data_IF_741914642485
#
_entry.id   IF_741914642485
#
_cell.length_a   1.000
_cell.length_b   1.000
_cell.length_c   1.000
_cell.angle_alpha   90.00
_cell.angle_beta   90.00
_cell.angle_gamma   90.00
#
_symmetry.space_group_name_H-M   'P 1'
#
loop_
_entity.id
_entity.type
_entity.pdbx_description
1 polymer ?
#
# COMPACT_ATOMS: atom_id res chain seq x y z
N UNK A 1 -40.46 17.67 13.50
CA UNK A 1 -38.97 17.71 12.94
C UNK A 1 -39.15 16.23 13.87
N UNK A 2 -38.52 14.89 12.96
CA UNK A 2 -39.02 13.50 13.06
C UNK A 2 -37.88 13.01 13.96
N UNK A 3 -38.51 12.53 14.94
CA UNK A 3 -37.76 11.81 15.91
C UNK A 3 -37.35 10.24 15.51
N UNK A 4 -38.03 9.85 14.80
CA UNK A 4 -37.42 8.64 13.84
C UNK A 4 -35.96 8.57 13.11
N UNK A 5 -36.38 9.52 12.48
CA UNK A 5 -34.76 9.78 11.94
C UNK A 5 -33.39 9.79 12.51
N UNK A 6 -33.66 10.39 13.86
CA UNK A 6 -32.44 10.64 14.92
C UNK A 6 -32.32 9.47 15.38
N UNK A 7 -33.13 8.49 15.63
CA UNK A 7 -33.04 7.70 16.42
C UNK A 7 -32.51 6.17 15.71
N UNK A 8 -32.70 6.05 14.32
CA UNK A 8 -32.09 5.55 13.77
C UNK A 8 -30.79 5.81 12.86
N UNK A 9 -30.56 6.98 12.72
CA UNK A 9 -28.73 7.78 12.66
C UNK A 9 -27.67 6.90 13.67
N UNK A 10 -28.65 7.38 14.91
CA UNK A 10 -27.70 6.77 16.16
C UNK A 10 -27.66 5.61 16.78
N UNK A 11 -28.59 4.77 16.18
CA UNK A 11 -28.22 2.93 15.88
C UNK A 11 -27.48 2.95 15.24
N UNK A 12 -27.28 3.59 14.23
CA UNK A 12 -26.19 3.15 13.07
C UNK A 12 -25.08 3.70 13.53
N UNK A 13 -24.60 4.45 14.25
CA UNK A 13 -23.68 5.08 14.66
C UNK A 13 -22.62 3.71 15.80
N UNK A 14 -23.86 3.30 16.76
CA UNK A 14 -23.40 2.70 17.69
C UNK A 14 -22.69 1.52 16.98
N UNK A 15 -23.28 0.56 15.72
CA UNK A 15 -22.67 -0.35 15.24
C UNK A 15 -21.51 -0.30 14.20
N UNK A 16 -21.15 1.30 13.79
CA UNK A 16 -19.89 1.60 13.54
C UNK A 16 -19.09 1.72 14.34
N UNK A 17 -19.36 2.60 15.57
CA UNK A 17 -18.25 2.18 16.72
C UNK A 17 -18.01 1.12 17.45
N UNK A 18 -18.59 0.02 17.03
CA UNK A 18 -18.73 -1.14 17.86
C UNK A 18 -17.49 -2.06 16.70
N UNK A 19 -17.78 -2.03 15.44
CA UNK A 19 -17.05 -2.73 14.70
C UNK A 19 -15.61 -2.10 14.96
N UNK A 20 -15.65 -0.73 14.43
CA UNK A 20 -14.62 0.14 14.87
C UNK A 20 -12.96 0.20 15.61
N UNK A 21 -13.88 -0.60 17.14
CA UNK A 21 -12.84 -0.38 17.95
C UNK A 21 -12.57 -1.63 17.75
N UNK A 22 -12.79 -2.82 17.18
CA UNK A 22 -12.06 -4.11 17.01
C UNK A 22 -10.61 -4.03 15.90
N UNK A 23 -10.97 -2.64 14.65
CA UNK A 23 -10.04 -2.88 13.55
C UNK A 23 -8.94 -2.36 13.77
N UNK A 24 -8.05 -2.25 15.22
CA UNK A 24 -7.01 -1.27 15.35
C UNK A 24 -5.94 -2.43 16.09
N UNK A 25 -6.50 -3.64 16.73
CA UNK A 25 -5.80 -3.84 17.54
C UNK A 25 -6.10 -5.48 17.79
N UNK A 26 -5.81 -5.44 15.81
CA UNK A 26 -5.80 -6.88 15.99
C UNK A 26 -4.06 -7.81 15.94
N UNK A 27 -3.87 -9.03 16.06
CA UNK A 27 -2.44 -9.34 15.69
C UNK A 27 -1.38 -8.68 15.02
N UNK A 28 -2.08 -8.41 13.60
CA UNK A 28 -1.34 -7.34 12.82
C UNK A 28 -1.04 -6.19 12.61
N UNK A 29 -2.16 -5.80 13.72
CA UNK A 29 -1.79 -4.14 13.86
C UNK A 29 -0.31 -4.46 14.72
N UNK A 30 -0.90 -5.35 15.80
CA UNK A 30 0.50 -5.81 16.81
C UNK A 30 2.36 -5.60 15.61
N UNK A 31 1.94 -6.61 14.78
CA UNK A 31 3.31 -7.27 13.95
C UNK A 31 3.41 -6.12 13.46
N UNK A 32 2.88 -5.14 12.82
CA UNK A 32 3.04 -3.66 11.97
C UNK A 32 3.94 -2.64 13.02
N UNK A 33 3.20 -2.70 14.11
CA UNK A 33 3.85 -1.75 15.08
C UNK A 33 5.03 -2.72 15.65
N UNK A 34 5.62 -3.52 15.97
CA UNK A 34 6.62 -4.28 15.88
C UNK A 34 7.74 -4.22 14.79
N UNK A 35 7.48 -3.91 13.36
CA UNK A 35 7.75 -4.07 12.22
C UNK A 35 9.24 -2.45 12.20
N UNK A 36 10.17 -2.99 11.98
CA UNK A 36 11.69 -1.69 12.19
C UNK A 36 10.93 -1.08 11.29
N UNK A 37 10.72 0.49 11.20
CA UNK A 37 10.62 1.33 10.18
C UNK A 37 11.79 1.25 9.78
N UNK A 38 12.42 1.49 8.07
CA UNK A 38 14.10 1.49 7.77
C UNK A 38 14.19 2.66 7.79
N UNK A 39 15.86 2.77 8.02
CA UNK A 39 16.24 4.15 8.05
C UNK A 39 16.49 4.56 6.24
N UNK A 40 16.44 6.15 6.57
CA UNK A 40 16.80 6.93 5.28
C UNK A 40 17.85 6.08 4.21
N UNK A 41 18.84 5.74 5.01
CA UNK A 41 20.31 4.65 4.34
C UNK A 41 19.48 3.73 3.69
N UNK A 42 19.15 2.60 4.48
CA UNK A 42 18.54 1.43 4.29
C UNK A 42 17.66 1.75 2.85
N UNK A 43 16.47 2.71 3.38
CA UNK A 43 15.43 3.27 1.88
C UNK A 43 16.28 2.93 0.94
N UNK A 44 17.06 3.95 0.83
CA UNK A 44 17.77 4.57 -0.33
C UNK A 44 18.73 3.35 -0.99
N UNK A 45 19.36 2.62 -0.30
CA UNK A 45 20.41 1.54 -1.08
C UNK A 45 19.40 0.50 -2.31
N UNK A 46 18.01 0.19 -1.25
CA UNK A 46 17.10 -1.00 -1.98
C UNK A 46 16.14 0.06 -3.02
N UNK A 47 16.19 1.13 -2.84
CA UNK A 47 15.71 1.54 -4.01
C UNK A 47 16.68 1.86 -5.23
N UNK A 48 17.98 1.90 -5.12
CA UNK A 48 19.15 2.56 -5.81
C UNK A 48 19.49 1.11 -6.50
N UNK A 49 19.00 0.12 -6.07
CA UNK A 49 19.54 -1.46 -6.85
C UNK A 49 17.84 -1.73 -7.61
N UNK A 50 16.88 -1.70 -7.01
CA UNK A 50 15.50 -1.77 -8.16
C UNK A 50 15.45 -1.13 -8.76
N UNK A 51 16.14 0.47 -8.35
CA UNK A 51 15.64 1.28 -9.91
C UNK A 51 16.59 0.81 -10.80
N UNK A 52 17.76 0.27 -10.47
CA UNK A 52 18.59 -0.01 -11.51
C UNK A 52 18.59 -1.51 -11.86
N UNK A 53 18.05 -2.10 -11.58
CA UNK A 53 17.54 -3.31 -12.17
C UNK A 53 16.40 -3.50 -12.86
N UNK A 54 15.19 -2.09 -12.70
CA UNK A 54 14.40 -1.81 -13.75
C UNK A 54 14.92 -1.35 -14.63
N UNK A 55 16.11 -0.22 -14.91
CA UNK A 55 15.88 0.61 -16.22
C UNK A 55 17.27 -0.62 -16.93
N UNK A 56 17.99 -1.77 -16.70
CA UNK A 56 18.73 -2.61 -16.60
C UNK A 56 18.06 -3.68 -17.38
N UNK A 57 16.98 -3.92 -17.38
CA UNK A 57 15.96 -4.90 -17.95
C UNK A 57 15.00 -4.53 -18.91
N UNK A 58 14.96 -2.70 -18.45
CA UNK A 58 13.46 -2.21 -19.62
C UNK A 58 14.75 -1.67 -21.11
N UNK A 59 16.13 -1.35 -20.85
CA UNK A 59 17.12 -1.14 -21.80
C UNK A 59 17.42 -2.43 -22.58
N UNK A 60 17.38 -3.58 -22.21
CA UNK A 60 17.75 -4.79 -22.68
C UNK A 60 16.35 -5.13 -23.64
N UNK A 61 15.24 -5.26 -23.17
CA UNK A 61 14.10 -5.15 -23.68
C UNK A 61 13.55 -4.24 -24.41
N UNK A 62 14.34 -3.00 -24.63
CA UNK A 62 14.22 -1.94 -25.43
C UNK A 62 15.19 -2.37 -26.62
N UNK A 63 16.55 -2.92 -26.51
CA UNK A 63 17.52 -2.68 -27.56
C UNK A 63 16.77 -4.10 -28.04
N UNK A 64 16.45 -5.40 -27.14
CA UNK A 64 15.96 -6.29 -28.64
C UNK A 64 14.53 -6.01 -29.22
N UNK A 65 14.04 -5.34 -28.68
CA UNK A 65 12.87 -4.72 -29.93
C UNK A 65 13.22 -3.59 -30.97
N UNK A 66 13.95 -2.86 -30.38
CA UNK A 66 14.67 -2.24 -31.73
C UNK A 66 15.14 -2.30 -32.41
N UNK A 67 16.27 -3.73 -32.31
CA UNK A 67 16.83 -4.55 -33.32
C UNK A 67 15.96 -5.19 -34.53
N UNK A 68 14.70 -5.47 -33.56
CA UNK A 68 13.52 -6.51 -34.31
C UNK A 68 12.70 -5.46 -34.79
N UNK A 69 12.94 -4.22 -34.46
CA UNK A 69 12.02 -3.12 -35.57
C UNK A 69 13.00 -3.07 -36.76
N UNK A 70 14.02 -2.70 -36.58
CA UNK A 70 15.13 -2.57 -37.19
C UNK A 70 15.54 -3.42 -38.98
N UNK A 71 15.69 -4.67 -38.42
CA UNK A 71 16.12 -6.01 -39.19
C UNK A 71 14.86 -6.74 -39.59
N UNK A 72 13.37 -6.61 -38.68
CA UNK A 72 12.29 -6.94 -39.66
C UNK A 72 10.59 -6.01 -39.95
#
# INVERSE_FOLDING_TARGET
MDKGIEGKLVEQQEKIERKFQGIGKGKYARILKMAKKPNGNEYTKVVLIAGSGIVLLGLIGFIIYYIMQIVF
#
